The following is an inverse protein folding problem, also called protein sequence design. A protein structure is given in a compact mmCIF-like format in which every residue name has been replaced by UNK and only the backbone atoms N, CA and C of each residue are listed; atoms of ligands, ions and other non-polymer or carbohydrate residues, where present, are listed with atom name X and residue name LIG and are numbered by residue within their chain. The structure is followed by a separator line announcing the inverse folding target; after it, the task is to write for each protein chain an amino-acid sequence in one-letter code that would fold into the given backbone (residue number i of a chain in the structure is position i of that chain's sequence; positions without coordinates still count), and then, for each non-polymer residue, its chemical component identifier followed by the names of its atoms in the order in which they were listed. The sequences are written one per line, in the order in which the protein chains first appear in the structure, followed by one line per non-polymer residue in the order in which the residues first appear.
data_IF_760604827681
#
_entry.id   IF_760604827681
#
_cell.length_a   1.000
_cell.length_b   1.000
_cell.length_c   1.000
_cell.angle_alpha   90.00
_cell.angle_beta   90.00
_cell.angle_gamma   90.00
#
_symmetry.space_group_name_H-M   'P 1'
#
loop_
_entity.id
_entity.type
_entity.pdbx_description
1 polymer ?
#
# COMPACT_ATOMS: atom_id res chain seq x y z
N UNK A 1 -36.00 -31.24 15.65
CA UNK A 1 -35.17 -30.32 15.88
C UNK A 1 -33.93 -30.08 16.63
N UNK A 2 -32.79 -30.61 16.44
CA UNK A 2 -31.79 -30.74 17.45
C UNK A 2 -31.93 -29.41 18.09
N UNK A 3 -31.23 -29.36 19.51
CA UNK A 3 -30.37 -28.16 19.65
C UNK A 3 -29.32 -27.80 19.92
N UNK A 4 -28.97 -26.60 18.61
CA UNK A 4 -27.74 -26.30 18.28
C UNK A 4 -27.30 -25.75 19.86
N UNK A 5 -25.95 -26.84 20.28
CA UNK A 5 -25.02 -26.25 21.09
C UNK A 5 -24.13 -26.40 20.78
N UNK A 6 -23.89 -24.64 21.05
CA UNK A 6 -22.31 -24.06 20.53
C UNK A 6 -20.97 -24.64 21.21
N UNK A 7 -20.33 -25.26 20.26
CA UNK A 7 -19.50 -25.96 20.56
C UNK A 7 -18.26 -24.61 21.55
N UNK A 8 -18.28 -23.90 21.45
CA UNK A 8 -17.27 -22.95 22.30
C UNK A 8 -18.38 -21.90 23.59
N UNK A 9 -18.48 -22.38 24.43
CA UNK A 9 -19.47 -21.98 25.60
C UNK A 9 -18.72 -20.38 26.28
N UNK A 10 -17.70 -20.23 26.41
CA UNK A 10 -17.04 -19.21 26.41
C UNK A 10 -16.34 -18.26 25.28
N UNK A 11 -17.21 -17.68 24.50
CA UNK A 11 -16.48 -17.19 23.71
C UNK A 11 -16.02 -15.24 23.98
N UNK A 12 -14.12 -16.03 24.34
CA UNK A 12 -13.37 -14.17 24.53
C UNK A 12 -13.27 -13.18 23.63
N UNK A 13 -13.41 -12.10 23.53
CA UNK A 13 -13.82 -10.64 22.56
C UNK A 13 -12.23 -11.12 21.70
N UNK A 14 -11.49 -12.29 21.99
CA UNK A 14 -10.28 -12.22 20.96
C UNK A 14 -11.24 -13.12 19.53
N UNK A 15 -11.64 -13.81 20.28
CA UNK A 15 -12.05 -15.38 19.33
C UNK A 15 -13.60 -14.21 18.11
N UNK A 16 -14.20 -13.31 18.57
CA UNK A 16 -15.09 -12.53 17.85
C UNK A 16 -14.66 -11.45 17.02
N UNK A 17 -13.16 -10.93 17.47
CA UNK A 17 -12.42 -10.09 16.47
C UNK A 17 -12.00 -10.80 15.60
N UNK A 18 -11.73 -11.86 15.78
CA UNK A 18 -10.67 -12.54 14.75
C UNK A 18 -11.34 -13.35 13.96
N UNK A 19 -12.72 -13.58 14.25
CA UNK A 19 -13.51 -14.30 13.23
C UNK A 19 -14.33 -13.07 12.31
N UNK A 20 -14.80 -11.77 12.51
CA UNK A 20 -14.67 -10.55 12.24
C UNK A 20 -13.30 -10.14 10.85
N UNK A 21 -12.12 -10.30 11.28
CA UNK A 21 -11.27 -10.04 10.16
C UNK A 21 -11.18 -11.07 8.96
N UNK A 22 -11.29 -11.89 9.61
CA UNK A 22 -11.17 -13.43 8.72
C UNK A 22 -12.40 -13.02 8.11
N UNK A 23 -13.79 -12.71 7.75
CA UNK A 23 -14.39 -12.30 7.47
C UNK A 23 -14.15 -11.08 6.38
N UNK A 24 -13.95 -9.91 6.97
CA UNK A 24 -13.79 -8.77 6.51
C UNK A 24 -12.92 -8.99 5.75
N UNK A 25 -11.95 -9.49 5.31
CA UNK A 25 -10.62 -9.88 4.21
C UNK A 25 -11.22 -10.38 3.30
N UNK A 26 -12.33 -11.50 3.50
CA UNK A 26 -13.05 -12.37 2.46
C UNK A 26 -13.58 -11.96 1.57
N UNK A 27 -14.44 -10.56 2.45
CA UNK A 27 -15.42 -9.67 1.46
C UNK A 27 -14.61 -8.63 0.82
N UNK A 28 -13.35 -8.30 1.27
CA UNK A 28 -12.50 -7.61 0.65
C UNK A 28 -12.07 -8.12 -0.59
N UNK A 29 -11.40 -9.66 -0.74
CA UNK A 29 -11.19 -10.23 -1.65
C UNK A 29 -11.86 -10.08 -2.72
N UNK A 30 -13.43 -10.63 -2.16
CA UNK A 30 -14.02 -10.93 -3.52
C UNK A 30 -14.46 -9.35 -4.20
N UNK A 31 -14.19 -8.05 -3.64
CA UNK A 31 -14.67 -6.97 -4.29
C UNK A 31 -13.45 -6.53 -4.89
N UNK A 32 -12.02 -7.00 -4.59
CA UNK A 32 -10.86 -6.60 -5.05
C UNK A 32 -10.67 -7.30 -6.46
N UNK A 33 -11.89 -8.51 -6.30
CA UNK A 33 -11.47 -9.77 -7.88
C UNK A 33 -12.74 -9.90 -8.35
N UNK A 34 -13.46 -8.94 -8.69
CA UNK A 34 -14.81 -9.38 -8.91
C UNK A 34 -15.13 -10.07 -10.14
N UNK A 35 -13.71 -10.58 -11.05
CA UNK A 35 -13.88 -11.59 -12.10
C UNK A 35 -13.29 -12.79 -11.80
N UNK A 36 -12.29 -12.87 -10.13
CA UNK A 36 -11.65 -14.56 -10.14
C UNK A 36 -12.93 -14.84 -10.05
N UNK A 37 -12.79 -16.47 -10.66
CA UNK A 37 -13.94 -17.46 -10.43
C UNK A 37 -13.55 -17.96 -8.97
N UNK A 38 -15.00 -18.55 -8.09
CA UNK A 38 -15.57 -18.91 -6.91
C UNK A 38 -13.90 -19.83 -6.56
N UNK A 39 -13.54 -20.50 -6.88
CA UNK A 39 -12.63 -21.55 -6.59
C UNK A 39 -11.52 -20.71 -6.34
N UNK A 40 -10.75 -19.30 -7.24
CA UNK A 40 -9.65 -18.70 -7.11
C UNK A 40 -9.99 -18.03 -5.38
N UNK A 41 -11.15 -17.44 -5.94
CA UNK A 41 -11.76 -16.92 -4.32
C UNK A 41 -11.51 -17.46 -3.14
N UNK A 42 -11.94 -18.60 -2.96
CA UNK A 42 -11.97 -19.28 -2.43
C UNK A 42 -10.09 -19.81 -1.40
N UNK A 43 -9.53 -20.21 -2.54
CA UNK A 43 -7.98 -20.35 -2.32
C UNK A 43 -7.77 -19.00 -1.50
N UNK A 44 -7.31 -17.66 -2.33
CA UNK A 44 -7.09 -16.88 -1.80
C UNK A 44 -8.03 -16.19 -0.30
N UNK A 45 -8.86 -16.50 0.23
CA UNK A 45 -9.51 -16.65 1.48
C UNK A 45 -8.85 -17.54 2.40
N UNK A 46 -8.83 -19.11 1.60
CA UNK A 46 -8.39 -19.90 2.46
C UNK A 46 -6.63 -20.00 3.17
N UNK A 47 -5.99 -18.82 2.04
CA UNK A 47 -4.21 -18.46 1.91
C UNK A 47 -4.16 -17.37 3.29
N UNK A 48 -4.47 -16.62 3.47
CA UNK A 48 -5.37 -15.42 3.96
C UNK A 48 -5.80 -15.57 5.25
N UNK A 49 -6.58 -16.91 5.61
CA UNK A 49 -6.96 -17.06 7.11
C UNK A 49 -6.09 -17.98 7.27
N UNK A 50 -4.97 -19.04 7.34
CA UNK A 50 -4.12 -19.85 7.43
C UNK A 50 -3.26 -18.56 7.67
N UNK A 51 -2.89 -17.67 7.30
CA UNK A 51 -1.82 -16.28 7.47
C UNK A 51 -2.11 -16.08 8.46
N UNK A 52 -3.16 -15.79 8.93
CA UNK A 52 -4.25 -14.87 10.31
C UNK A 52 -4.01 -16.14 11.18
N UNK A 53 -4.50 -17.44 10.82
CA UNK A 53 -4.00 -18.27 12.16
C UNK A 53 -2.81 -18.35 12.60
N UNK A 54 -1.98 -18.55 11.48
CA UNK A 54 -0.40 -18.65 11.93
C UNK A 54 0.05 -17.72 12.71
N UNK A 55 0.15 -16.22 12.08
CA UNK A 55 0.43 -15.55 13.16
C UNK A 55 -0.12 -15.16 14.58
N UNK A 56 -1.37 -15.63 14.50
CA UNK A 56 -2.05 -15.78 15.96
C UNK A 56 -1.20 -17.06 16.34
N UNK A 57 -0.87 -18.13 16.52
CA UNK A 57 -0.23 -19.13 17.27
C UNK A 57 1.53 -18.73 17.37
N UNK A 58 2.14 -17.70 16.30
CA UNK A 58 2.84 -17.66 16.89
C UNK A 58 3.52 -16.45 18.11
N UNK A 59 2.05 -15.48 18.03
CA UNK A 59 2.35 -14.25 18.99
C UNK A 59 2.09 -14.72 20.03
N UNK A 60 1.24 -16.39 20.57
CA UNK A 60 0.83 -16.63 21.94
C UNK A 60 2.04 -16.38 22.75
N UNK A 61 3.11 -16.22 22.44
CA UNK A 61 4.43 -16.52 23.20
C UNK A 61 5.20 -15.37 23.68
N UNK A 62 4.50 -14.88 23.74
CA UNK A 62 5.20 -13.04 24.31
C UNK A 62 4.49 -12.63 25.28
N UNK A 63 4.78 -12.78 26.42
CA UNK A 63 4.29 -12.02 27.80
C UNK A 63 3.91 -10.75 27.28
N UNK A 64 2.85 -10.10 27.60
CA UNK A 64 2.96 -8.56 27.37
C UNK A 64 2.31 -7.88 25.89
N UNK A 65 1.01 -8.53 25.74
CA UNK A 65 0.36 -8.67 24.71
C UNK A 65 -0.32 -7.18 24.12
N UNK A 66 -0.65 -6.04 23.85
CA UNK A 66 -1.74 -5.22 23.10
C UNK A 66 -2.51 -6.08 22.06
N UNK A 67 -3.48 -5.93 22.05
CA UNK A 67 -4.78 -6.84 21.17
C UNK A 67 -3.73 -7.41 19.57
N UNK A 68 -3.54 -8.40 19.54
CA UNK A 68 -2.75 -9.43 18.43
C UNK A 68 -3.53 -8.80 17.34
N UNK A 69 -4.89 -8.57 16.93
CA UNK A 69 -5.71 -7.40 16.00
C UNK A 69 -4.85 -6.47 15.59
N UNK A 70 -4.29 -5.52 17.05
CA UNK A 70 -3.37 -3.99 16.72
C UNK A 70 -2.34 -5.00 16.12
N UNK A 71 -1.47 -5.74 16.22
CA UNK A 71 -0.51 -6.14 15.69
C UNK A 71 0.00 -6.44 14.63
N UNK A 72 -1.30 -7.30 14.03
CA UNK A 72 -1.61 -7.63 12.49
C UNK A 72 -1.81 -6.26 12.05
N UNK A 73 -2.72 -5.69 11.97
CA UNK A 73 -2.99 -4.07 12.09
C UNK A 73 -2.04 -3.32 11.61
N UNK A 74 -1.07 -3.30 12.60
CA UNK A 74 0.10 -2.79 12.43
C UNK A 74 1.22 -3.14 11.88
N UNK A 75 1.35 -4.80 11.57
CA UNK A 75 1.92 -5.27 10.35
C UNK A 75 1.54 -4.48 8.93
N UNK A 76 0.56 -4.74 8.92
CA UNK A 76 -0.28 -5.09 7.87
C UNK A 76 -0.14 -3.02 7.17
N UNK A 77 -0.48 -2.45 8.21
CA UNK A 77 -0.34 -0.99 8.14
C UNK A 77 1.17 -0.61 8.27
N UNK A 78 1.80 -1.01 9.22
CA UNK A 78 3.13 -0.85 8.72
C UNK A 78 3.97 -0.84 7.47
N UNK A 79 3.83 -1.88 6.91
CA UNK A 79 4.21 -2.20 5.54
C UNK A 79 3.72 -0.96 4.28
N UNK A 80 2.17 -0.70 4.71
CA UNK A 80 1.38 0.95 4.29
C UNK A 80 2.33 1.83 4.64
N UNK A 81 2.22 2.01 6.24
CA UNK A 81 2.41 3.69 6.54
C UNK A 81 4.11 3.96 6.32
N UNK A 82 5.39 3.05 6.11
CA UNK A 82 6.46 2.86 5.80
C UNK A 82 6.44 4.25 4.40
N UNK A 83 5.43 4.04 3.76
CA UNK A 83 5.89 4.61 2.37
C UNK A 83 4.08 5.79 1.77
N UNK A 84 2.91 5.54 3.15
CA UNK A 84 2.00 6.63 3.08
C UNK A 84 1.69 7.59 2.03
N UNK A 85 3.03 8.21 2.89
CA UNK A 85 2.87 9.86 2.06
C UNK A 85 3.47 9.19 0.66
N UNK A 86 4.46 8.35 0.38
CA UNK A 86 4.81 8.18 -1.14
C UNK A 86 3.40 7.30 -1.90
N UNK A 87 2.63 6.66 -1.04
CA UNK A 87 1.36 5.55 -2.28
C UNK A 87 0.58 7.04 -2.35
N UNK A 88 0.18 8.17 -0.93
CA UNK A 88 -0.68 8.91 -1.06
C UNK A 88 -0.27 9.87 -2.87
N UNK A 89 0.93 10.57 -2.60
CA UNK A 89 1.44 11.13 -3.52
C UNK A 89 1.31 10.16 -5.15
N UNK A 90 1.95 9.16 -4.97
CA UNK A 90 1.56 8.42 -6.40
C UNK A 90 -0.15 8.39 -6.76
N UNK A 91 -0.92 8.34 -5.74
CA UNK A 91 -2.71 8.26 -6.40
C UNK A 91 -2.76 8.96 -7.14
N UNK A 92 -1.91 10.45 -7.52
CA UNK A 92 -2.35 11.63 -8.57
C UNK A 92 -2.07 10.70 -9.70
N UNK A 93 -0.88 10.01 -9.80
CA UNK A 93 -0.20 9.76 -10.52
C UNK A 93 -0.52 7.95 -11.57
N UNK A 94 -1.23 7.64 -10.55
CA UNK A 94 -1.61 6.11 -11.05
C UNK A 94 -2.66 6.25 -12.69
N UNK A 95 -3.42 7.27 -12.84
CA UNK A 95 -3.80 7.12 -13.99
C UNK A 95 -2.84 7.12 -15.48
N UNK A 96 -1.80 8.17 -15.30
CA UNK A 96 -0.51 8.08 -15.96
C UNK A 96 0.32 6.97 -16.25
N UNK A 97 0.57 6.62 -15.44
CA UNK A 97 1.66 5.25 -15.15
C UNK A 97 1.05 3.90 -14.91
N UNK A 98 0.06 3.49 -15.59
CA UNK A 98 -0.60 2.16 -15.81
C UNK A 98 0.20 1.11 -16.57
N UNK A 99 0.24 0.12 -16.00
CA UNK A 99 0.50 -1.10 -16.14
C UNK A 99 1.26 -1.99 -15.18
N UNK A 100 1.14 -2.96 -14.96
CA UNK A 100 1.48 -3.93 -14.57
C UNK A 100 2.96 -4.43 -14.06
N UNK A 101 3.60 -4.24 -14.51
CA UNK A 101 5.31 -3.10 -14.23
C UNK A 101 5.28 -2.36 -13.48
N UNK A 102 4.16 -1.48 -13.16
CA UNK A 102 4.08 -0.36 -12.58
C UNK A 102 4.17 -0.58 -10.96
N UNK A 103 2.38 -1.54 -11.40
CA UNK A 103 1.81 -1.32 -10.13
C UNK A 103 2.70 -3.19 -9.27
N UNK A 104 3.30 -3.51 -9.85
CA UNK A 104 4.19 -4.90 -8.89
C UNK A 104 5.15 -4.74 -8.93
N UNK A 105 6.54 -3.35 -9.55
CA UNK A 105 7.83 -3.30 -9.42
C UNK A 105 7.69 -2.25 -8.87
N UNK A 106 7.48 -1.06 -9.93
CA UNK A 106 7.85 0.58 -9.60
C UNK A 106 7.35 1.11 -8.56
N UNK A 107 5.88 1.10 -8.40
CA UNK A 107 4.99 1.69 -7.61
C UNK A 107 5.51 1.68 -6.06
N UNK A 108 5.86 0.38 -5.66
CA UNK A 108 6.60 0.42 -4.16
C UNK A 108 7.94 1.29 -4.20
N UNK A 109 8.60 1.27 -5.07
CA UNK A 109 10.34 1.93 -5.25
C UNK A 109 10.05 3.72 -5.16
N UNK A 110 9.09 3.95 -6.12
CA UNK A 110 8.64 5.52 -6.04
C UNK A 110 8.21 5.73 -4.81
N UNK A 111 7.19 4.93 -4.07
CA UNK A 111 6.79 5.87 -3.28
C UNK A 111 7.99 5.66 -2.04
N UNK A 112 9.09 4.53 -1.60
CA UNK A 112 9.91 4.89 -1.05
C UNK A 112 10.78 6.10 -1.39
N UNK A 113 11.30 6.34 -3.06
CA UNK A 113 11.93 7.41 -3.14
C UNK A 113 11.74 8.86 -2.99
N UNK A 114 9.72 9.33 -2.50
CA UNK A 114 9.78 10.62 -1.86
C UNK A 114 10.02 10.50 0.18
N UNK A 115 10.15 9.37 0.30
CA UNK A 115 10.95 9.57 1.84
C UNK A 115 12.71 9.56 1.78
N UNK A 116 12.94 9.40 0.62
CA UNK A 116 14.56 9.13 0.33
C UNK A 116 14.64 10.68 0.00
N UNK A 117 13.93 11.72 -1.08
CA UNK A 117 13.90 12.64 -1.37
C UNK A 117 13.34 13.79 -0.36
N UNK A 118 12.41 13.92 0.30
CA UNK A 118 12.02 14.80 0.84
C UNK A 118 12.84 14.74 2.26
N UNK A 119 13.18 14.21 2.76
CA UNK A 119 13.60 13.80 4.18
C UNK A 119 12.72 13.57 5.58
N UNK A 120 13.20 13.05 6.52
CA UNK A 120 12.29 12.71 7.39
C UNK A 120 11.38 13.29 8.33
N UNK A 121 12.47 14.92 8.40
CA UNK A 121 10.83 16.08 8.69
C UNK A 121 9.96 16.06 7.92
N UNK A 122 10.18 16.39 6.74
CA UNK A 122 9.20 16.79 5.64
C UNK A 122 8.14 15.87 5.56
N UNK A 123 8.74 14.15 5.19
CA UNK A 123 7.85 13.28 5.21
C UNK A 123 6.75 13.44 6.75
N UNK A 124 7.61 13.47 7.86
CA UNK A 124 6.33 13.90 9.39
C UNK A 124 5.04 14.67 9.49
N UNK A 125 5.72 15.75 8.22
CA UNK A 125 5.06 17.44 8.39
C UNK A 125 4.02 16.43 7.38
N UNK A 126 4.23 16.16 6.38
CA UNK A 126 3.10 15.34 5.14
C UNK A 126 1.85 14.54 6.09
N UNK A 127 2.91 13.59 6.87
CA UNK A 127 2.09 12.22 7.63
C UNK A 127 1.25 12.72 8.44
N UNK A 128 1.24 13.79 8.88
CA UNK A 128 0.88 14.44 10.03
C UNK A 128 -0.98 15.06 9.24
N UNK A 129 -0.63 15.67 8.32
CA UNK A 129 -1.40 16.12 7.52
C UNK A 129 -2.36 15.29 6.88
N UNK A 130 -1.81 14.18 6.00
CA UNK A 130 -2.54 13.21 5.54
C UNK A 130 -3.64 12.70 7.21
N UNK A 131 -2.79 11.96 7.76
CA UNK A 131 -3.94 11.44 8.70
C UNK A 131 -5.27 12.91 9.68
N UNK A 132 -4.86 13.85 9.61
CA UNK A 132 -5.68 14.55 9.54
C UNK A 132 -7.06 14.69 9.20
N UNK A 133 -6.68 14.94 7.55
CA UNK A 133 -7.09 14.63 6.36
C UNK A 133 -8.28 13.63 6.55
N UNK A 134 -7.66 12.54 6.40
CA UNK A 134 -8.35 11.23 6.32
C UNK A 134 -9.36 10.90 7.78
N UNK A 135 -8.69 11.66 8.82
CA UNK A 135 -9.56 11.52 9.86
C UNK A 135 -10.86 12.15 9.57
N UNK A 136 -10.62 13.65 9.19
CA UNK A 136 -12.14 14.51 8.85
C UNK A 136 -12.95 14.01 7.60
N UNK A 137 -12.76 13.27 6.76
CA UNK A 137 -13.32 12.85 5.91
C UNK A 137 -14.10 11.37 6.32
N UNK A 138 -12.92 10.94 7.34
CA UNK A 138 -14.07 9.37 7.75
C UNK A 138 -14.83 10.06 8.88
N UNK A 139 -15.17 10.80 9.11
CA UNK A 139 -16.23 11.65 10.58
C UNK A 139 -16.89 11.84 9.24
N UNK A 140 -16.70 12.32 8.31
CA UNK A 140 -18.30 12.58 7.24
C UNK A 140 -18.67 11.85 6.58
N UNK A 141 -18.58 10.26 6.87
CA UNK A 141 -18.54 9.08 6.58
C UNK A 141 -18.57 8.64 4.93
N UNK A 142 -16.95 9.49 4.49
CA UNK A 142 -16.64 9.03 3.19
C UNK A 142 -15.83 8.27 2.80
N UNK A 143 -15.40 7.28 2.25
CA UNK A 143 -14.83 5.92 2.37
C UNK A 143 -13.07 6.62 2.03
N UNK A 144 -12.44 5.55 2.24
CA UNK A 144 -10.64 5.88 1.88
C UNK A 144 -10.59 6.21 0.09
N UNK A 145 -11.18 5.67 -0.28
CA UNK A 145 -11.26 5.85 -2.26
C UNK A 145 -11.95 6.92 -2.40
N UNK A 146 -12.63 7.47 -1.71
CA UNK A 146 -13.70 8.80 -1.83
C UNK A 146 -13.06 9.95 -1.42
N UNK A 147 -12.27 9.70 -0.72
CA UNK A 147 -11.31 10.76 0.10
C UNK A 147 -10.51 10.98 -0.69
N UNK A 148 -9.76 9.92 -1.06
CA UNK A 148 -8.72 10.48 -1.96
C UNK A 148 -9.04 10.83 -3.20
N UNK A 149 -10.43 11.01 -4.02
CA UNK A 149 -10.70 11.40 -4.90
C UNK A 149 -11.30 12.95 -4.66
N UNK A 150 -11.34 13.52 -3.85
CA UNK A 150 -11.12 14.45 -3.19
C UNK A 150 -10.80 16.03 -3.49
N UNK A 151 -11.01 16.69 -3.93
CA UNK A 151 -10.44 18.53 -3.72
C UNK A 151 -9.27 18.72 -3.12
N UNK A 152 -9.18 17.99 -1.63
CA UNK A 152 -8.77 18.46 -0.45
C UNK A 152 -7.33 17.54 -0.80
N UNK A 153 -7.67 16.02 -1.13
CA UNK A 153 -6.78 15.28 -0.96
C UNK A 153 -5.58 15.92 -2.51
N UNK A 154 -5.92 15.80 -3.56
CA UNK A 154 -5.56 16.68 -4.79
C UNK A 154 -4.50 17.87 -4.17
N UNK A 155 -4.87 19.12 -3.05
CA UNK A 155 -3.96 20.01 -3.07
C UNK A 155 -2.93 19.48 -2.01
N UNK A 156 -3.18 18.40 -1.11
CA UNK A 156 -1.66 17.64 -0.39
C UNK A 156 -1.17 16.89 -1.42
N UNK A 157 -1.86 16.29 -2.28
CA UNK A 157 -0.88 15.74 -3.34
C UNK A 157 -0.05 17.10 -4.04
N UNK A 158 -0.82 17.85 -4.96
CA UNK A 158 -0.18 18.90 -5.19
C UNK A 158 1.17 19.34 -4.53
N UNK A 159 1.05 20.12 -3.61
CA UNK A 159 1.76 20.22 -3.04
C UNK A 159 3.10 19.24 -1.97
N UNK A 160 2.89 17.90 -2.36
CA UNK A 160 3.96 17.12 -2.06
C UNK A 160 4.52 16.59 -3.25
N UNK A 161 4.35 17.04 -4.43
CA UNK A 161 5.00 16.74 -6.01
C UNK A 161 5.55 18.25 -5.93
N UNK A 162 5.20 19.42 -5.74
CA UNK A 162 5.78 20.64 -5.93
C UNK A 162 7.27 20.21 -5.30
N UNK A 163 6.92 20.32 -3.58
CA UNK A 163 8.45 20.05 -2.81
C UNK A 163 9.31 19.02 -3.66
N UNK A 164 8.91 17.97 -3.76
CA UNK A 164 9.20 16.51 -4.57
C UNK A 164 10.23 17.13 -5.73
N UNK A 165 9.25 17.96 -6.53
CA UNK A 165 10.32 18.53 -7.97
C UNK A 165 11.27 19.29 -7.04
N UNK A 166 11.08 20.31 -6.42
CA UNK A 166 11.98 21.25 -5.96
C UNK A 166 13.19 20.61 -5.35
N UNK A 167 13.02 19.73 -4.10
CA UNK A 167 14.59 18.92 -3.93
C UNK A 167 15.06 18.10 -4.88
N UNK A 168 13.99 17.55 -6.10
CA UNK A 168 15.14 17.03 -6.87
C UNK A 168 16.25 17.89 -7.79
N UNK A 169 15.58 19.02 -8.21
CA UNK A 169 16.66 20.25 -8.52
C UNK A 169 17.18 21.06 -7.60
N UNK A 170 17.13 20.32 -6.28
CA UNK A 170 18.15 20.70 -5.14
C UNK A 170 19.43 19.83 -5.36
N UNK A 171 18.79 18.29 -5.35
CA UNK A 171 20.13 17.30 -5.70
C UNK A 171 19.77 16.89 -6.58
N UNK A 172 20.20 17.40 -8.17
CA UNK A 172 20.70 16.70 -9.59
C UNK A 172 21.11 15.18 -9.36
N UNK A 173 21.58 14.86 -8.58
CA UNK A 173 22.71 13.47 -8.26
C UNK A 173 21.18 12.26 -7.84
N UNK A 174 20.45 13.19 -7.43
CA UNK A 174 18.83 11.76 -6.86
C UNK A 174 18.58 11.83 -8.44
N UNK A 175 18.59 12.21 -9.57
CA UNK A 175 17.83 11.70 -10.82
C UNK A 175 18.56 10.58 -11.60
N UNK A 176 19.87 10.77 -11.11
CA UNK A 176 20.58 9.26 -11.52
C UNK A 176 20.13 8.40 -10.18
N UNK A 177 20.63 8.34 -9.15
CA UNK A 177 20.05 7.82 -8.27
C UNK A 177 18.87 7.16 -8.55
N UNK A 178 17.93 7.65 -8.11
CA UNK A 178 16.46 6.89 -8.96
C UNK A 178 16.33 6.09 -10.18
N UNK A 179 17.34 6.84 -11.28
CA UNK A 179 17.59 5.78 -12.34
C UNK A 179 17.82 4.44 -12.06
N UNK A 180 19.10 4.22 -11.06
CA UNK A 180 19.90 2.99 -10.81
C UNK A 180 19.03 2.04 -9.94
N UNK A 181 18.22 2.68 -9.57
CA UNK A 181 17.02 1.99 -8.08
C UNK A 181 16.19 1.67 -9.09
N UNK A 182 15.76 2.32 -10.27
CA UNK A 182 14.55 1.61 -11.07
C UNK A 182 15.28 0.45 -11.74
N UNK A 183 16.69 0.95 -12.44
CA UNK A 183 17.28 -0.10 -12.99
C UNK A 183 17.50 -1.94 -12.12
N UNK A 184 17.49 -1.41 -11.17
CA UNK A 184 17.79 -2.35 -9.85
C UNK A 184 16.44 -3.15 -9.80
N UNK A 185 15.47 -2.51 -10.05
CA UNK A 185 13.83 -3.07 -9.49
C UNK A 185 13.65 -4.18 -10.95
N UNK A 186 14.12 -3.12 -12.14
CA UNK A 186 13.95 -4.11 -13.19
C UNK A 186 14.33 -5.64 -13.38
N UNK A 187 15.52 -5.13 -12.56
CA UNK A 187 16.40 -6.30 -12.76
C UNK A 187 15.78 -7.65 -11.95
N UNK A 188 15.31 -7.28 -10.86
CA UNK A 188 14.76 -7.77 -9.47
C UNK A 188 13.36 -8.41 -10.73
N UNK A 189 12.90 -7.74 -11.02
CA UNK A 189 11.36 -8.20 -11.47
C UNK A 189 11.82 -9.03 -12.59
N UNK A 190 12.82 -9.05 -13.39
CA UNK A 190 13.00 -9.89 -14.35
C UNK A 190 13.70 -11.03 -14.03
N UNK A 191 14.23 -11.49 -12.81
CA UNK A 191 14.67 -12.37 -12.41
C UNK A 191 13.72 -13.51 -11.54
N UNK A 192 12.65 -12.78 -10.76
CA UNK A 192 11.37 -13.04 -10.54
C UNK A 192 10.57 -14.11 -11.43
N UNK A 193 10.14 -13.34 -12.49
CA UNK A 193 9.40 -13.48 -13.94
C UNK A 193 10.33 -13.86 -14.88
N UNK A 194 10.82 -14.82 -15.34
CA UNK A 194 11.87 -15.25 -16.19
C UNK A 194 11.24 -14.95 -17.66
N UNK A 195 9.70 -15.80 -17.81
CA UNK A 195 8.80 -15.36 -18.85
C UNK A 195 8.67 -14.10 -19.12
N UNK A 196 8.44 -12.98 -18.51
CA UNK A 196 7.95 -11.87 -18.98
C UNK A 196 9.70 -11.16 -19.34
N UNK A 197 9.73 -11.10 -20.61
CA UNK A 197 11.02 -10.37 -21.14
C UNK A 197 11.34 -8.91 -21.05
N UNK A 198 11.98 -7.94 -20.22
CA UNK A 198 11.62 -6.75 -20.11
C UNK A 198 12.79 -6.32 -20.82
N UNK A 199 13.40 -5.61 -21.80
CA UNK A 199 14.08 -4.90 -22.09
C UNK A 199 14.85 -3.51 -20.58
N UNK A 200 15.61 -4.28 -20.22
CA UNK A 200 16.05 -3.29 -18.87
C UNK A 200 16.44 -1.47 -19.05
N UNK A 201 17.53 -1.59 -19.73
CA UNK A 201 17.91 -0.40 -20.55
C UNK A 201 16.77 0.57 -21.28
N UNK A 202 16.00 -0.05 -22.26
CA UNK A 202 15.14 1.15 -22.79
C UNK A 202 14.72 1.19 -21.79
N UNK A 203 13.97 0.60 -20.89
CA UNK A 203 12.45 0.61 -19.93
C UNK A 203 12.91 1.88 -18.98
N UNK A 204 14.29 1.98 -18.46
CA UNK A 204 14.63 2.51 -17.48
C UNK A 204 14.50 4.19 -17.88
N UNK A 205 15.10 4.40 -18.80
CA UNK A 205 15.06 5.70 -19.37
C UNK A 205 13.46 6.19 -19.69
N UNK A 206 12.73 5.18 -20.23
CA UNK A 206 11.72 5.68 -20.37
C UNK A 206 10.54 6.10 -19.56
N UNK A 207 10.54 4.95 -18.51
CA UNK A 207 10.00 4.79 -17.00
C UNK A 207 10.37 6.31 -16.55
N UNK A 208 11.40 6.53 -16.43
CA UNK A 208 12.01 7.68 -15.67
C UNK A 208 11.00 8.88 -16.35
N UNK A 209 11.18 9.06 -17.57
CA UNK A 209 10.84 9.94 -18.51
C UNK A 209 9.40 10.36 -18.21
N UNK A 210 8.84 9.02 -18.41
CA UNK A 210 6.78 8.94 -17.79
C UNK A 210 6.65 9.29 -17.03
N UNK A 211 7.51 9.21 -15.91
CA UNK A 211 7.63 9.34 -14.35
C UNK A 211 7.61 11.11 -14.11
N UNK A 212 8.56 11.70 -14.51
CA UNK A 212 8.89 12.97 -14.44
C UNK A 212 7.89 13.74 -15.08
N UNK A 213 7.08 13.58 -16.65
CA UNK A 213 6.29 13.66 -17.29
C UNK A 213 4.89 13.74 -16.26
N UNK A 214 4.45 13.46 -15.73
CA UNK A 214 3.41 12.77 -15.21
C UNK A 214 3.53 13.92 -13.76
N UNK A 215 4.36 14.18 -13.26
CA UNK A 215 5.21 15.03 -12.09
C UNK A 215 4.75 16.32 -12.84
N UNK A 216 4.88 16.29 -13.64
CA UNK A 216 5.04 17.90 -14.54
C UNK A 216 3.58 18.18 -14.62
N UNK A 217 2.45 17.20 -15.33
CA UNK A 217 1.52 17.57 -15.37
C UNK A 217 0.64 17.60 -14.26
N UNK A 218 1.39 17.15 -12.71
CA UNK A 218 0.35 17.32 -11.85
C UNK A 218 0.75 18.27 -10.65
N UNK A 219 1.89 18.82 -11.15
CA UNK A 219 2.83 19.99 -10.18
C UNK A 219 2.03 21.25 -10.31
#
# INVERSE_FOLDING_TARGET
MEKYTPLFIEESQRTKQFRRVIVRKTIQLMRQHPKASDEEIQTMAENEAVQICDLCVESSFEEGTRPLIEQYFLTEKEGQRRNHVGRFFLHKLEDQLKGPLFKECLFPLLADSVKSLLGEEKYDIYTGRIKAFLQEMGQQGMSYNESMDSQPAYEIMEEIIGEYLKEMKSFPKFQEQLKSQIDDALGTYQSKNPEKVVNIDKNVQLIFDKFMHSLEINS
#
